data_IF_925866479767
#
_entry.id   IF_925866479767
#
_cell.length_a   1.000
_cell.length_b   1.000
_cell.length_c   1.000
_cell.angle_alpha   90.00
_cell.angle_beta   90.00
_cell.angle_gamma   90.00
#
_symmetry.space_group_name_H-M   'P 1'
#
loop_
_entity.id
_entity.type
_entity.pdbx_description
1 polymer ?
#
# COMPACT_ATOMS: atom_id res chain seq x y z
N UNK A 1 -32.24 31.37 -48.22
CA UNK A 1 -32.59 32.26 -46.43
C UNK A 1 -33.02 31.06 -45.68
N UNK A 2 -32.74 30.85 -44.50
CA UNK A 2 -32.90 30.30 -43.60
C UNK A 2 -33.79 28.63 -43.06
N UNK A 3 -32.82 27.78 -43.08
CA UNK A 3 -33.18 26.37 -42.66
C UNK A 3 -33.05 26.16 -41.03
N UNK A 4 -34.69 26.70 -40.00
CA UNK A 4 -34.76 26.55 -38.97
C UNK A 4 -35.03 25.25 -38.73
N UNK A 5 -34.17 24.10 -38.12
CA UNK A 5 -33.78 22.61 -37.64
C UNK A 5 -34.88 23.04 -36.57
N UNK A 6 -35.65 22.35 -36.06
CA UNK A 6 -36.41 22.14 -35.21
C UNK A 6 -35.88 21.17 -34.34
N UNK A 7 -34.98 21.45 -32.85
CA UNK A 7 -34.32 20.02 -32.38
C UNK A 7 -35.17 19.19 -31.90
N UNK A 8 -35.09 17.76 -32.21
CA UNK A 8 -35.96 16.65 -31.88
C UNK A 8 -35.06 16.52 -30.39
N UNK A 9 -35.73 16.04 -29.41
CA UNK A 9 -35.30 15.80 -27.96
C UNK A 9 -34.88 14.24 -28.18
N UNK A 10 -33.97 13.79 -27.88
CA UNK A 10 -33.32 12.38 -27.85
C UNK A 10 -34.61 11.48 -26.78
N UNK A 11 -35.05 10.30 -27.56
CA UNK A 11 -35.81 9.09 -26.82
C UNK A 11 -34.77 8.46 -25.79
N UNK A 12 -35.74 7.53 -25.30
CA UNK A 12 -35.31 7.05 -23.88
C UNK A 12 -34.22 6.12 -24.83
N UNK A 13 -34.66 5.69 -25.47
CA UNK A 13 -33.35 4.16 -26.46
C UNK A 13 -32.43 5.04 -27.42
N UNK A 14 -32.08 6.58 -27.46
CA UNK A 14 -30.81 7.24 -27.50
C UNK A 14 -30.41 7.24 -26.63
N UNK A 15 -30.38 7.53 -25.14
CA UNK A 15 -30.05 7.69 -24.46
C UNK A 15 -29.29 6.25 -23.55
N UNK A 16 -29.70 4.98 -24.07
CA UNK A 16 -29.02 4.10 -23.46
C UNK A 16 -27.86 3.98 -24.68
N UNK A 17 -28.05 3.72 -25.91
CA UNK A 17 -26.84 4.20 -26.72
C UNK A 17 -25.58 5.17 -26.17
N UNK A 18 -25.87 6.58 -25.86
CA UNK A 18 -24.96 7.43 -25.37
C UNK A 18 -23.95 7.20 -23.86
N UNK A 19 -24.75 6.08 -23.48
CA UNK A 19 -24.15 5.68 -22.02
C UNK A 19 -23.31 4.76 -22.35
N UNK A 20 -23.30 3.89 -22.87
CA UNK A 20 -22.92 2.78 -23.24
C UNK A 20 -21.45 3.13 -24.38
N UNK A 21 -21.31 4.40 -25.07
CA UNK A 21 -20.45 4.56 -25.53
C UNK A 21 -19.62 5.62 -25.52
N UNK A 22 -19.90 6.00 -24.08
CA UNK A 22 -19.11 7.10 -23.30
C UNK A 22 -18.25 6.64 -22.13
N UNK A 23 -18.58 5.12 -22.02
CA UNK A 23 -17.70 4.61 -21.14
C UNK A 23 -16.21 3.70 -21.53
N UNK A 24 -16.25 3.90 -23.01
CA UNK A 24 -15.04 3.09 -23.24
C UNK A 24 -13.42 3.99 -24.05
N UNK A 25 -14.04 5.71 -23.07
CA UNK A 25 -12.65 6.55 -23.41
C UNK A 25 -12.13 7.10 -22.04
N UNK A 26 -11.78 6.22 -20.98
CA UNK A 26 -10.70 6.75 -20.27
C UNK A 26 -9.12 5.70 -19.83
N UNK A 27 -9.25 4.53 -20.05
CA UNK A 27 -8.68 3.32 -20.19
C UNK A 27 -7.67 3.44 -20.75
N UNK A 28 -7.21 4.28 -21.18
CA UNK A 28 -5.41 4.43 -21.93
C UNK A 28 -4.45 5.54 -21.35
N UNK A 29 -4.00 5.20 -20.45
CA UNK A 29 -2.95 5.89 -19.87
C UNK A 29 -1.92 5.58 -18.72
N UNK A 30 -2.88 4.31 -17.98
CA UNK A 30 -2.33 3.35 -17.23
C UNK A 30 -1.43 2.39 -17.78
N UNK A 31 -0.11 2.85 -18.38
CA UNK A 31 0.93 1.70 -19.23
C UNK A 31 2.70 2.17 -18.81
N UNK A 32 2.67 2.07 -17.09
CA UNK A 32 3.67 2.32 -16.74
C UNK A 32 3.86 2.87 -15.46
N UNK A 33 3.12 2.23 -14.54
CA UNK A 33 3.35 2.97 -12.94
C UNK A 33 3.64 1.25 -12.53
N UNK A 34 5.04 0.94 -12.40
CA UNK A 34 5.82 -0.35 -11.51
C UNK A 34 4.62 -0.60 -10.40
N UNK A 35 4.06 -1.76 -10.36
CA UNK A 35 3.04 -1.95 -9.18
C UNK A 35 4.71 -2.81 -8.09
N UNK A 36 4.59 -2.02 -6.91
CA UNK A 36 5.38 -2.15 -5.97
C UNK A 36 4.89 -4.08 -5.72
N UNK A 37 5.70 -4.76 -5.56
CA UNK A 37 6.25 -5.90 -5.07
C UNK A 37 4.88 -6.26 -3.75
N UNK A 38 4.74 -5.45 -3.26
CA UNK A 38 3.98 -5.49 -1.76
C UNK A 38 2.66 -5.90 -1.74
N UNK A 39 1.75 -5.91 -2.99
CA UNK A 39 0.30 -6.08 -2.76
C UNK A 39 0.30 -7.71 -2.46
N UNK A 40 0.18 -8.14 -1.34
CA UNK A 40 0.03 -9.58 -0.78
C UNK A 40 -1.45 -9.70 -1.39
N UNK A 41 -1.31 -10.27 -2.51
CA UNK A 41 -2.65 -10.75 -2.60
C UNK A 41 -2.81 -12.35 -1.58
N UNK A 42 -3.53 -11.94 -0.76
CA UNK A 42 -4.60 -13.06 -0.06
C UNK A 42 -6.02 -13.40 -1.22
N UNK A 43 -5.15 -14.20 -2.01
CA UNK A 43 -6.35 -14.45 -3.36
C UNK A 43 -7.52 -15.61 -1.79
N UNK A 44 -8.58 -15.64 -1.15
CA UNK A 44 -8.91 -16.13 -0.28
C UNK A 44 -10.00 -17.10 -1.25
N UNK A 45 -9.62 -17.88 -2.39
CA UNK A 45 -11.03 -19.83 -2.57
C UNK A 45 -11.77 -19.77 -1.53
N UNK A 46 -12.74 -19.87 -1.15
CA UNK A 46 -12.99 -20.52 -0.19
C UNK A 46 -13.94 -21.91 -0.46
N UNK A 47 -12.75 -22.65 -1.01
CA UNK A 47 -13.73 -24.00 -1.42
C UNK A 47 -13.19 -25.19 0.31
N UNK A 48 -14.69 -25.17 0.52
CA UNK A 48 -15.00 -25.78 1.73
C UNK A 48 -14.05 -27.59 2.03
N UNK A 49 -13.25 -27.61 2.99
CA UNK A 49 -12.54 -29.19 2.98
C UNK A 49 -11.67 -29.27 1.64
N UNK A 50 -10.03 -28.87 2.74
CA UNK A 50 -8.82 -29.15 2.48
C UNK A 50 -8.69 -28.90 4.11
N UNK A 51 -7.76 -29.23 3.95
CA UNK A 51 -6.93 -28.87 5.81
C UNK A 51 -5.88 -27.80 5.47
N UNK A 52 -5.74 -26.03 5.64
CA UNK A 52 -4.95 -25.85 5.15
C UNK A 52 -3.56 -25.93 5.61
N UNK A 53 -2.52 -26.03 4.74
CA UNK A 53 -1.16 -26.55 5.59
C UNK A 53 -0.48 -24.93 5.37
N UNK A 54 -0.77 -24.20 6.57
CA UNK A 54 -0.39 -22.72 6.93
C UNK A 54 1.50 -22.92 6.96
N UNK A 55 1.57 -22.95 5.98
CA UNK A 55 3.07 -22.84 5.30
C UNK A 55 4.20 -21.65 6.50
N UNK A 56 4.52 -21.72 7.39
CA UNK A 56 5.03 -20.70 8.18
C UNK A 56 5.71 -19.71 7.39
N UNK A 57 4.91 -18.68 7.05
CA UNK A 57 5.49 -17.29 6.25
C UNK A 57 6.00 -17.23 7.39
N UNK A 58 6.96 -16.86 6.90
CA UNK A 58 8.65 -15.72 7.79
C UNK A 58 8.10 -14.60 7.50
N UNK A 59 7.33 -14.11 8.66
CA UNK A 59 6.47 -12.92 8.73
C UNK A 59 7.72 -11.85 9.68
N UNK A 60 8.83 -12.11 9.62
CA UNK A 60 9.94 -11.42 9.51
C UNK A 60 10.22 -10.08 8.76
N UNK A 61 9.69 -8.71 9.07
CA UNK A 61 10.84 -7.88 8.10
C UNK A 61 11.77 -8.16 7.36
N UNK A 62 12.34 -8.01 6.44
CA UNK A 62 13.34 -8.22 5.89
C UNK A 62 14.41 -7.04 6.17
N UNK A 63 15.80 -7.31 5.13
CA UNK A 63 16.61 -6.02 5.39
C UNK A 63 16.16 -4.30 4.56
N UNK A 64 15.33 -4.84 3.43
CA UNK A 64 14.71 -3.49 2.38
C UNK A 64 14.01 -2.97 3.28
N UNK A 65 12.65 -3.80 4.03
CA UNK A 65 11.99 -2.75 4.59
C UNK A 65 13.02 -1.61 5.75
N UNK A 66 14.21 -2.15 6.36
CA UNK A 66 14.59 -0.79 7.10
C UNK A 66 15.83 -0.14 6.47
N UNK A 67 16.17 -0.34 5.09
CA UNK A 67 17.17 0.86 4.02
C UNK A 67 16.35 1.40 3.21
N UNK A 68 15.71 2.66 4.33
CA UNK A 68 14.58 3.84 3.82
C UNK A 68 15.34 4.66 4.63
N UNK A 69 14.49 6.20 3.98
CA UNK A 69 14.83 7.50 5.05
C UNK A 69 14.57 7.12 6.46
N UNK A 70 14.98 8.27 6.81
CA UNK A 70 14.98 7.76 9.09
C UNK A 70 13.36 8.34 8.62
N UNK A 71 12.86 9.00 8.65
CA UNK A 71 11.62 10.04 8.56
C UNK A 71 10.35 8.95 8.09
N UNK A 72 10.97 8.39 7.13
CA UNK A 72 9.87 6.89 6.50
C UNK A 72 9.97 5.80 7.15
N UNK A 73 11.23 5.74 7.39
CA UNK A 73 11.35 4.57 8.51
C UNK A 73 10.62 4.20 9.94
N UNK A 74 10.51 5.44 10.21
CA UNK A 74 9.80 6.00 11.87
C UNK A 74 8.37 5.91 11.50
N UNK A 75 7.68 6.18 10.20
CA UNK A 75 6.24 6.19 10.13
C UNK A 75 5.94 4.70 9.74
N UNK A 76 6.82 3.99 9.25
CA UNK A 76 6.57 2.41 8.83
C UNK A 76 6.68 1.68 9.52
N UNK A 77 7.66 2.20 10.75
CA UNK A 77 8.04 1.28 12.00
C UNK A 77 5.83 1.22 12.83
N UNK A 78 5.00 2.10 12.55
CA UNK A 78 3.97 2.35 13.52
C UNK A 78 2.88 1.09 12.86
N UNK A 79 2.38 0.44 14.32
CA UNK A 79 1.39 -0.97 13.73
C UNK A 79 2.28 -2.02 13.49
N UNK A 80 3.89 -2.13 13.51
CA UNK A 80 4.64 -3.23 13.30
C UNK A 80 4.97 -3.95 14.88
N UNK A 81 4.85 -5.31 14.87
CA UNK A 81 4.96 -5.73 15.88
C UNK A 81 6.62 -6.05 16.21
N UNK A 82 6.80 -5.71 17.46
CA UNK A 82 8.32 -6.53 17.97
C UNK A 82 7.97 -7.30 18.78
N UNK A 83 9.01 -8.46 18.50
CA UNK A 83 8.94 -9.85 19.13
C UNK A 83 10.34 -9.81 19.69
N UNK A 84 10.67 -10.19 20.90
CA UNK A 84 11.49 -11.16 21.60
C UNK A 84 11.28 -12.11 22.02
N UNK A 85 12.01 -13.28 22.03
CA UNK A 85 12.16 -14.33 22.00
C UNK A 85 13.20 -14.02 23.35
N UNK A 86 13.03 -14.99 24.35
CA UNK A 86 13.76 -14.73 25.66
C UNK A 86 14.57 -16.67 25.72
N UNK A 87 15.75 -16.51 26.47
CA UNK A 87 16.31 -17.64 26.64
C UNK A 87 15.77 -18.99 26.93
N UNK A 88 14.51 -18.45 27.78
CA UNK A 88 13.52 -19.32 28.27
C UNK A 88 12.79 -20.32 26.90
N UNK A 89 13.13 -19.44 26.02
CA UNK A 89 11.78 -20.24 25.34
C UNK A 89 10.63 -19.28 24.78
N UNK A 90 10.32 -18.51 25.84
CA UNK A 90 9.01 -17.55 25.95
C UNK A 90 8.85 -16.13 24.93
N UNK A 91 7.88 -15.67 24.07
CA UNK A 91 8.23 -14.54 23.29
C UNK A 91 7.18 -13.65 23.94
N UNK A 92 8.12 -12.63 23.81
CA UNK A 92 7.49 -11.15 24.29
C UNK A 92 6.75 -10.42 23.01
N UNK A 93 5.66 -9.78 22.92
CA UNK A 93 5.51 -9.57 21.58
C UNK A 93 4.74 -7.33 22.41
N UNK A 94 5.22 -6.70 21.03
CA UNK A 94 4.54 -5.00 21.72
C UNK A 94 4.16 -4.56 20.33
N UNK A 95 3.12 -3.90 20.07
CA UNK A 95 2.85 -3.32 18.78
C UNK A 95 4.11 -1.83 18.83
N UNK A 96 4.38 -1.52 18.22
CA UNK A 96 5.22 -0.34 18.23
C UNK A 96 4.12 0.97 17.77
N UNK A 97 3.78 2.14 18.68
CA UNK A 97 2.49 2.74 18.65
C UNK A 97 3.44 4.22 18.89
N UNK A 98 4.22 4.46 18.64
CA UNK A 98 5.31 5.46 18.53
C UNK A 98 6.87 5.08 18.20
N UNK A 99 7.49 6.08 17.60
CA UNK A 99 8.79 6.32 17.16
C UNK A 99 9.22 7.27 16.59
N UNK A 100 9.80 7.82 17.39
CA UNK A 100 11.05 8.83 17.22
C UNK A 100 11.94 8.64 15.48
N UNK A 101 12.61 9.61 14.79
CA UNK A 101 13.45 9.60 13.85
C UNK A 101 14.59 10.82 14.56
N UNK A 102 16.26 10.31 14.31
CA UNK A 102 17.33 11.08 14.42
C UNK A 102 17.61 11.55 13.29
N UNK A 103 18.05 12.63 12.69
CA UNK A 103 18.55 12.95 11.38
C UNK A 103 20.11 12.35 11.13
N UNK A 104 20.54 12.47 12.37
CA UNK A 104 21.98 11.61 12.71
C UNK A 104 22.94 12.84 12.77
N UNK A 105 24.40 13.44 12.12
CA UNK A 105 25.00 14.57 11.79
C UNK A 105 24.32 15.91 11.73
N UNK A 106 23.32 15.79 11.64
CA UNK A 106 22.63 17.39 11.55
C UNK A 106 21.46 17.60 12.80
N UNK A 107 21.16 16.67 13.41
CA UNK A 107 19.78 16.51 14.34
C UNK A 107 21.12 16.71 15.77
N UNK A 108 20.82 17.99 16.19
CA UNK A 108 21.57 18.48 18.01
C UNK A 108 20.98 17.64 19.10
N UNK A 109 19.82 16.62 18.36
CA UNK A 109 18.93 16.10 19.66
C UNK A 109 19.70 14.78 19.26
N UNK A 110 20.13 14.47 18.27
CA UNK A 110 21.14 12.83 18.16
C UNK A 110 22.37 12.66 18.82
N UNK A 111 22.42 11.41 19.69
CA UNK A 111 24.10 11.22 19.50
C UNK A 111 25.10 11.14 19.26
N UNK A 112 24.62 11.23 17.82
CA UNK A 112 25.53 11.48 16.23
C UNK A 112 25.78 12.39 15.91
N UNK A 113 24.85 14.03 16.40
CA UNK A 113 25.40 15.32 15.94
C UNK A 113 26.63 15.56 16.27
N UNK A 114 27.30 15.99 14.94
CA UNK A 114 28.57 16.26 14.72
C UNK A 114 30.02 15.30 14.65
N UNK A 115 29.52 14.25 13.97
CA UNK A 115 30.52 12.67 13.84
C UNK A 115 31.06 12.77 15.07
N UNK A 116 31.29 12.97 16.28
CA UNK A 116 31.79 12.60 17.82
C UNK A 116 31.98 11.30 17.70
N UNK A 117 32.26 10.23 17.07
CA UNK A 117 32.48 9.18 17.56
C UNK A 117 34.50 8.56 17.91
#
# INVERSE_FOLDING_TARGET
MNTNKQGLKPTLSSRLSQKAARQKQSNRDVKGLATHPDTDNNMINYDNQSFVSVTPVNNKLTKSFYEQPCISLAKSLLGKILVRKLESGEILCGRIVEAECYLGTVDKASHSYGQKN
#
